data_IF_011529571527
#
_entry.id   IF_011529571527
#
_cell.length_a   1.000
_cell.length_b   1.000
_cell.length_c   1.000
_cell.angle_alpha   90.00
_cell.angle_beta   90.00
_cell.angle_gamma   90.00
#
_symmetry.space_group_name_H-M   'P 1'
#
loop_
_entity.id
_entity.type
_entity.pdbx_description
1 polymer ?
#
# COMPACT_ATOMS: atom_id res chain seq x y z
N UNK A 1 5.05 29.93 2.74
CA UNK A 1 5.37 29.53 1.10
C UNK A 1 6.69 28.50 0.68
N UNK A 2 7.67 28.65 1.46
CA UNK A 2 9.09 27.67 1.41
C UNK A 2 8.73 26.49 2.03
N UNK A 3 7.73 26.29 3.63
CA UNK A 3 7.51 25.16 4.68
C UNK A 3 6.80 24.33 3.85
N UNK A 4 5.80 25.01 3.19
CA UNK A 4 4.69 24.00 2.44
C UNK A 4 5.27 23.75 1.00
N UNK A 5 6.07 24.38 0.15
CA UNK A 5 7.02 23.61 -0.92
C UNK A 5 7.70 22.70 -0.67
N UNK A 6 8.85 22.64 0.46
CA UNK A 6 9.75 21.71 1.43
C UNK A 6 9.12 20.94 1.29
N UNK A 7 7.95 20.68 2.42
CA UNK A 7 6.72 19.48 2.54
C UNK A 7 6.09 18.53 1.57
N UNK A 8 5.78 19.34 0.52
CA UNK A 8 4.92 19.05 -1.28
C UNK A 8 6.11 18.13 -1.14
N UNK A 9 7.66 18.78 -1.50
CA UNK A 9 8.15 18.54 -2.23
C UNK A 9 8.52 17.28 -1.77
N UNK A 10 9.27 16.78 -0.24
CA UNK A 10 10.01 15.76 0.39
C UNK A 10 8.68 14.46 0.27
N UNK A 11 6.91 14.93 0.37
CA UNK A 11 6.26 13.82 0.45
C UNK A 11 6.05 13.56 -1.54
N UNK A 12 5.92 14.15 -2.09
CA UNK A 12 6.35 13.68 -3.84
C UNK A 12 7.41 13.25 -3.48
N UNK A 13 8.94 13.37 -3.43
CA UNK A 13 9.81 12.39 -3.48
C UNK A 13 9.61 11.05 -2.85
N UNK A 14 9.35 11.07 -1.50
CA UNK A 14 8.96 9.40 -1.31
C UNK A 14 7.80 8.75 -1.46
N UNK A 15 6.77 9.55 -2.21
CA UNK A 15 5.38 8.83 -2.75
C UNK A 15 5.98 8.06 -4.68
N UNK A 16 7.39 8.67 -5.16
CA UNK A 16 7.88 8.68 -6.35
C UNK A 16 8.52 7.15 -5.98
N UNK A 17 9.55 7.40 -4.05
CA UNK A 17 9.94 6.24 -3.69
C UNK A 17 8.97 4.91 -3.84
N UNK A 18 7.58 5.19 -3.45
CA UNK A 18 7.01 4.10 -3.09
C UNK A 18 6.71 3.32 -4.60
N UNK A 19 6.36 4.01 -5.46
CA UNK A 19 5.94 3.68 -7.04
C UNK A 19 7.72 3.53 -7.95
N UNK A 20 8.77 3.52 -7.44
CA UNK A 20 9.67 2.70 -7.58
C UNK A 20 9.94 1.53 -7.10
N UNK A 21 9.07 1.47 -5.70
CA UNK A 21 9.25 0.38 -5.01
C UNK A 21 8.08 -0.90 -5.87
N UNK A 22 7.05 -0.61 -5.88
CA UNK A 22 5.97 -1.19 -6.38
C UNK A 22 6.82 -1.95 -7.88
N UNK A 23 6.98 -1.46 -8.75
CA UNK A 23 8.07 -1.85 -10.08
C UNK A 23 8.86 -2.26 -9.68
N UNK A 24 9.53 -2.56 -8.82
CA UNK A 24 10.84 -3.21 -8.31
C UNK A 24 10.44 -4.61 -8.24
N UNK A 25 9.21 -4.46 -7.37
CA UNK A 25 8.77 -6.03 -6.65
C UNK A 25 7.79 -6.62 -8.48
N UNK A 26 7.10 -6.03 -8.98
CA UNK A 26 6.11 -6.49 -10.04
C UNK A 26 7.46 -6.60 -10.73
N UNK A 27 8.98 -6.38 -11.34
CA UNK A 27 10.18 -6.77 -11.21
C UNK A 27 10.10 -7.78 -11.14
N UNK A 28 10.44 -7.70 -9.73
CA UNK A 28 11.63 -8.91 -9.24
C UNK A 28 10.45 -10.79 -8.93
N UNK A 29 9.26 -10.14 -8.96
CA UNK A 29 8.05 -11.53 -9.33
C UNK A 29 8.45 -12.24 -10.91
N UNK A 30 8.03 -11.36 -11.51
CA UNK A 30 8.09 -11.55 -12.88
C UNK A 30 9.60 -12.19 -13.30
N UNK A 31 10.82 -11.98 -12.92
CA UNK A 31 12.11 -12.54 -12.82
C UNK A 31 11.74 -14.09 -12.37
N UNK A 32 10.92 -13.90 -11.39
CA UNK A 32 11.37 -15.28 -10.39
C UNK A 32 10.32 -16.32 -11.36
N UNK A 33 9.35 -15.95 -12.01
CA UNK A 33 8.44 -17.20 -13.00
C UNK A 33 9.61 -17.29 -13.85
N UNK A 34 10.60 -16.92 -14.53
CA UNK A 34 11.26 -17.11 -15.75
C UNK A 34 12.49 -17.72 -15.29
N UNK A 35 13.42 -16.83 -14.33
CA UNK A 35 14.39 -17.39 -14.14
C UNK A 35 14.71 -18.71 -13.08
N UNK A 36 13.99 -18.94 -11.64
CA UNK A 36 14.31 -20.20 -11.06
C UNK A 36 13.36 -21.05 -11.72
N UNK A 37 13.92 -22.18 -11.49
CA UNK A 37 13.48 -23.74 -11.95
C UNK A 37 12.34 -24.15 -11.56
N UNK A 38 11.81 -23.58 -10.01
CA UNK A 38 10.44 -23.77 -9.36
C UNK A 38 9.08 -22.53 -9.73
N UNK A 39 10.06 -21.83 -10.85
CA UNK A 39 8.91 -20.22 -11.24
C UNK A 39 7.74 -20.69 -11.45
N UNK A 40 7.61 -21.75 -12.55
CA UNK A 40 6.20 -22.15 -13.00
C UNK A 40 5.12 -22.95 -12.18
N UNK A 41 5.94 -23.06 -10.63
CA UNK A 41 4.89 -23.70 -9.60
C UNK A 41 4.05 -22.76 -8.88
N UNK A 42 2.87 -23.24 -9.02
CA UNK A 42 1.67 -21.96 -8.71
C UNK A 42 1.87 -21.33 -7.43
N UNK A 43 1.77 -20.10 -6.90
CA UNK A 43 1.87 -19.61 -5.72
C UNK A 43 3.54 -19.40 -5.53
N UNK A 44 4.65 -19.95 -6.20
CA UNK A 44 5.71 -20.03 -6.03
C UNK A 44 6.52 -18.59 -5.59
N UNK A 45 6.49 -17.64 -6.67
CA UNK A 45 6.81 -16.50 -7.45
C UNK A 45 6.60 -15.62 -6.47
N UNK A 46 5.08 -15.41 -5.97
CA UNK A 46 4.36 -14.54 -5.27
C UNK A 46 4.33 -15.01 -3.97
N UNK A 47 4.59 -16.18 -3.29
CA UNK A 47 4.55 -16.73 -1.87
C UNK A 47 5.15 -15.72 -0.72
N UNK A 48 5.86 -14.83 -1.37
CA UNK A 48 6.54 -14.37 -0.44
C UNK A 48 5.57 -12.36 -0.19
N UNK A 49 5.06 -12.18 -1.02
CA UNK A 49 3.92 -11.00 -0.72
C UNK A 49 2.82 -11.14 -0.25
N UNK A 50 1.89 -9.56 0.50
CA UNK A 50 1.24 -9.93 1.66
C UNK A 50 -0.35 -9.74 0.82
N UNK A 51 -0.84 -10.33 0.37
CA UNK A 51 -2.43 -10.18 -0.49
C UNK A 51 -2.83 -8.65 0.11
N UNK A 52 -3.36 -8.88 1.70
CA UNK A 52 -3.75 -8.04 2.72
C UNK A 52 -3.24 -6.35 2.96
N UNK A 53 -1.59 -7.03 2.32
CA UNK A 53 -0.40 -5.72 2.58
C UNK A 53 -0.60 -4.90 1.24
N UNK A 54 -0.76 -5.64 0.38
CA UNK A 54 -0.97 -4.96 -1.06
C UNK A 54 -2.12 -4.26 -1.51
N UNK A 55 -3.58 -4.54 -1.19
CA UNK A 55 -5.19 -4.56 -0.64
C UNK A 55 -5.09 -3.16 0.13
N UNK A 56 -5.39 -3.42 1.17
CA UNK A 56 -4.91 -2.41 1.95
C UNK A 56 -4.27 -1.04 1.24
N UNK A 57 -2.79 -1.15 0.75
CA UNK A 57 -2.09 0.23 0.62
C UNK A 57 -2.89 0.36 -1.13
N UNK A 58 -3.73 -0.79 -1.51
CA UNK A 58 -4.47 -0.17 -2.81
C UNK A 58 -5.53 0.45 -2.36
N UNK A 59 -6.68 0.34 -1.58
CA UNK A 59 -7.56 1.37 -0.83
C UNK A 59 -6.93 2.58 -0.25
N UNK A 60 -5.81 2.80 0.16
CA UNK A 60 -5.03 4.03 0.36
C UNK A 60 -5.15 4.82 -0.63
N UNK A 61 -4.36 4.25 -1.63
CA UNK A 61 -4.27 5.08 -2.93
C UNK A 61 -6.02 5.58 -3.60
N UNK A 62 -6.68 4.34 -3.73
CA UNK A 62 -7.97 4.15 -4.36
C UNK A 62 -8.80 5.53 -3.43
N UNK A 63 -8.84 5.36 -2.14
CA UNK A 63 -9.24 7.10 -1.37
C UNK A 63 -8.89 8.13 -1.74
N UNK A 64 -7.79 8.76 -2.12
CA UNK A 64 -7.41 9.11 -2.18
C UNK A 64 -7.83 9.80 -3.83
N UNK A 65 -7.75 8.76 -4.84
CA UNK A 65 -8.15 9.04 -6.15
C UNK A 65 -9.32 9.47 -6.39
N UNK A 66 -10.37 8.30 -5.48
CA UNK A 66 -11.76 9.30 -5.26
C UNK A 66 -12.28 10.40 -4.42
N UNK A 67 -11.51 10.85 -3.77
CA UNK A 67 -11.13 12.20 -3.58
C UNK A 67 -11.39 12.93 -4.66
N UNK A 68 -9.62 13.05 -4.82
CA UNK A 68 -9.71 13.85 -5.93
C UNK A 68 -10.41 14.31 -6.85
N UNK A 69 -11.04 13.11 -7.25
CA UNK A 69 -11.98 13.24 -8.37
C UNK A 69 -13.05 14.37 -7.78
N UNK A 70 -13.72 13.77 -7.09
CA UNK A 70 -15.09 14.73 -6.24
C UNK A 70 -14.63 15.98 -5.66
N UNK A 71 -13.68 16.45 -5.67
CA UNK A 71 -13.02 17.99 -5.37
C UNK A 71 -14.04 18.55 -6.52
N UNK A 72 -14.14 19.90 -6.42
CA UNK A 72 -14.82 21.39 -7.12
C UNK A 72 -13.54 21.40 -8.69
N UNK A 73 -12.69 21.44 -7.63
CA UNK A 73 -11.40 21.17 -9.20
C UNK A 73 -10.33 19.98 -8.70
N UNK A 74 -9.87 19.27 -10.06
CA UNK A 74 -8.91 18.35 -9.56
C UNK A 74 -7.39 19.02 -9.65
N UNK A 75 -7.04 18.71 -8.24
CA UNK A 75 -5.65 18.62 -8.12
C UNK A 75 -4.87 17.41 -8.66
N UNK A 76 -4.56 18.29 -9.77
CA UNK A 76 -3.93 16.78 -11.14
C UNK A 76 -2.72 16.34 -9.81
N UNK A 77 -1.92 16.86 -9.16
CA UNK A 77 -0.73 16.62 -8.44
C UNK A 77 -1.12 15.08 -7.48
N UNK A 78 -2.49 15.36 -7.07
CA UNK A 78 -2.41 13.96 -6.06
C UNK A 78 -3.78 13.43 -7.36
N UNK A 79 -4.09 13.57 -8.36
CA UNK A 79 -5.25 12.87 -8.95
C UNK A 79 -3.61 11.62 -9.21
N UNK A 80 -3.11 12.47 -10.15
CA UNK A 80 -2.44 11.23 -11.17
C UNK A 80 -1.37 10.26 -10.45
N UNK A 81 -0.78 11.13 -9.42
CA UNK A 81 0.32 10.51 -8.28
C UNK A 81 -0.71 9.36 -7.66
N UNK A 82 -2.16 9.27 -7.09
CA UNK A 82 -2.95 8.33 -6.93
C UNK A 82 -3.31 7.32 -7.83
N UNK A 83 -3.12 7.63 -8.93
CA UNK A 83 -3.72 7.12 -10.15
C UNK A 83 -2.71 6.03 -10.62
N UNK A 84 -1.78 6.18 -11.08
CA UNK A 84 -0.23 5.51 -11.08
C UNK A 84 -0.38 4.58 -9.75
N UNK A 85 -0.15 4.93 -8.52
CA UNK A 85 0.12 4.38 -7.29
C UNK A 85 -1.01 3.12 -7.91
N UNK A 86 -2.50 3.10 -7.99
CA UNK A 86 -3.44 2.51 -7.58
C UNK A 86 -3.18 1.68 -8.51
N UNK A 87 -3.66 1.76 -10.18
CA UNK A 87 -2.51 0.89 -11.23
C UNK A 87 -1.68 -0.11 -10.74
N UNK A 88 -0.56 0.18 -10.36
CA UNK A 88 0.65 -0.02 -10.13
C UNK A 88 0.43 -1.13 -8.97
N UNK A 89 0.23 -0.75 -7.68
CA UNK A 89 -1.04 -1.99 -6.97
C UNK A 89 -1.91 -3.02 -7.61
N UNK A 90 -2.63 -2.41 -8.46
CA UNK A 90 -3.92 -3.41 -9.24
C UNK A 90 -3.06 -4.02 -9.37
N UNK A 91 -2.08 -4.46 -10.40
CA UNK A 91 -0.62 -4.72 -11.28
C UNK A 91 0.04 -5.91 -10.51
N UNK A 92 0.08 -5.77 -9.02
CA UNK A 92 0.67 -6.53 -8.03
C UNK A 92 -0.36 -7.74 -8.04
N UNK A 93 -1.26 -6.97 -7.76
CA UNK A 93 -2.50 -8.03 -7.16
C UNK A 93 -2.99 -8.89 -8.62
N UNK A 94 -2.75 -8.55 -9.61
CA UNK A 94 -2.72 -9.24 -10.95
C UNK A 94 -2.02 -10.23 -10.94
N UNK A 95 -0.43 -10.18 -10.48
CA UNK A 95 0.34 -11.02 -10.65
C UNK A 95 -0.15 -12.47 -9.33
N UNK A 96 -0.65 -11.68 -8.21
CA UNK A 96 -0.86 -12.60 -7.30
C UNK A 96 -1.93 -13.40 -7.62
N UNK A 97 -2.84 -13.18 -8.25
CA UNK A 97 -4.18 -13.46 -8.65
C UNK A 97 -3.89 -14.48 -9.61
N UNK A 98 -3.23 -14.50 -10.55
CA UNK A 98 -2.52 -15.30 -11.78
C UNK A 98 -1.66 -16.85 -10.94
N UNK A 99 -0.91 -16.02 -9.97
CA UNK A 99 -0.24 -16.89 -9.32
C UNK A 99 -0.50 -18.02 -8.24
N UNK A 100 -1.85 -17.09 -7.90
CA UNK A 100 -2.81 -18.27 -6.47
C UNK A 100 -4.15 -18.79 -6.91
N UNK A 101 -4.28 -19.75 -6.46
CA UNK A 101 -5.48 -20.41 -6.43
C UNK A 101 -6.65 -20.34 -5.49
N UNK A 102 -5.93 -19.65 -4.44
CA UNK A 102 -7.04 -19.84 -3.05
C UNK A 102 -8.02 -18.73 -3.37
N UNK A 103 -9.72 -18.61 -3.19
CA UNK A 103 -10.69 -17.32 -3.23
C UNK A 103 -10.17 -16.17 -2.55
N UNK A 104 -9.58 -16.65 -0.93
CA UNK A 104 -9.26 -15.23 -0.51
C UNK A 104 -8.15 -14.66 -0.92
N UNK A 105 -7.09 -14.96 -1.59
CA UNK A 105 -6.16 -14.46 -1.84
C UNK A 105 -6.31 -13.90 -3.65
N UNK A 106 -7.32 -14.03 -4.40
CA UNK A 106 -8.07 -13.76 -5.78
C UNK A 106 -8.93 -12.81 -5.35
N UNK A 107 -9.63 -12.63 -4.40
CA UNK A 107 -11.01 -11.78 -3.83
C UNK A 107 -10.45 -10.27 -3.84
N UNK A 108 -9.41 -9.98 -3.19
CA UNK A 108 -8.98 -8.77 -3.18
C UNK A 108 -8.56 -8.07 -4.76
N UNK A 109 -8.39 -8.90 -5.47
CA UNK A 109 -8.05 -8.39 -7.10
C UNK A 109 -9.80 -7.92 -7.46
N UNK A 110 -10.67 -9.03 -7.72
CA UNK A 110 -12.01 -8.67 -8.17
C UNK A 110 -12.26 -7.29 -7.46
N UNK A 111 -12.13 -6.70 -6.31
CA UNK A 111 -12.64 -6.24 -5.79
C UNK A 111 -12.36 -4.67 -5.89
N UNK A 112 -10.44 -5.05 -5.89
CA UNK A 112 -9.75 -3.70 -6.98
C UNK A 112 -10.08 -3.02 -8.12
N UNK A 113 -10.39 -4.03 -9.19
CA UNK A 113 -10.45 -3.81 -10.19
C UNK A 113 -12.23 -3.34 -10.47
N UNK A 114 -13.20 -3.82 -9.44
CA UNK A 114 -14.45 -2.96 -9.37
C UNK A 114 -14.24 -1.80 -9.23
N UNK A 115 -13.59 -0.93 -8.03
CA UNK A 115 -13.23 0.17 -7.49
C UNK A 115 -12.81 0.91 -8.35
N UNK A 116 -11.46 0.50 -9.51
CA UNK A 116 -11.15 0.89 -10.24
C UNK A 116 -12.25 1.28 -11.54
N UNK A 117 -13.27 0.66 -11.58
CA UNK A 117 -14.29 0.75 -12.65
C UNK A 117 -14.89 1.95 -11.95
N UNK A 118 -15.34 2.11 -10.47
CA UNK A 118 -16.58 2.94 -10.05
C UNK A 118 -15.21 4.13 -9.96
N UNK A 119 -14.10 4.19 -9.87
CA UNK A 119 -13.49 5.67 -10.04
C UNK A 119 -13.67 6.16 -11.31
N UNK A 120 -13.65 4.96 -12.69
CA UNK A 120 -13.13 5.29 -13.78
C UNK A 120 -14.89 6.06 -13.80
N UNK A 121 -15.88 5.60 -13.32
CA UNK A 121 -17.43 6.31 -13.59
C UNK A 121 -17.66 7.44 -12.77
N UNK A 122 -17.28 7.59 -11.42
CA UNK A 122 -17.25 8.98 -11.28
C UNK A 122 -16.20 10.09 -11.56
N UNK A 123 -15.49 10.23 -12.81
CA UNK A 123 -14.67 10.58 -13.49
C UNK A 123 -15.48 11.03 -14.83
N UNK A 124 -16.14 10.16 -15.25
CA UNK A 124 -17.25 10.20 -16.36
C UNK A 124 -18.36 11.13 -15.76
N UNK A 125 -19.08 10.73 -15.10
CA UNK A 125 -19.99 11.41 -13.82
C UNK A 125 -19.88 12.52 -13.13
N UNK A 126 -18.30 13.56 -13.03
CA UNK A 126 -18.09 14.50 -12.14
C UNK A 126 -19.08 15.82 -12.06
N UNK A 127 -19.51 15.72 -12.88
CA UNK A 127 -20.58 17.15 -12.72
C UNK A 127 -21.76 16.55 -11.49
N UNK A 128 -22.04 15.69 -11.05
CA UNK A 128 -23.05 14.91 -10.68
C UNK A 128 -22.32 14.67 -9.46
N UNK A 129 -20.98 14.28 -8.97
CA UNK A 129 -20.21 14.00 -7.96
C UNK A 129 -19.56 15.01 -7.00
N UNK A 130 -19.49 15.88 -7.80
CA UNK A 130 -18.59 16.94 -7.44
C UNK A 130 -19.12 17.49 -5.80
N UNK A 131 -20.34 17.89 -6.35
CA UNK A 131 -20.61 18.37 -5.12
C UNK A 131 -20.79 17.67 -3.96
N UNK A 132 -20.62 16.26 -3.75
CA UNK A 132 -20.01 15.39 -2.59
C UNK A 132 -18.92 15.80 -1.90
N UNK A 133 -17.96 16.91 -2.49
CA UNK A 133 -16.76 16.58 -2.22
C UNK A 133 -16.00 16.45 -1.06
N UNK A 134 -16.53 17.57 0.11
CA UNK A 134 -15.84 17.34 1.30
C UNK A 134 -16.27 16.32 2.08
N UNK A 135 -17.65 16.23 2.32
CA UNK A 135 -18.03 15.14 3.40
C UNK A 135 -17.82 13.54 2.80
N UNK A 136 -17.35 13.36 1.61
CA UNK A 136 -17.09 12.16 0.75
C UNK A 136 -15.39 11.95 1.39
N UNK A 137 -14.72 13.11 1.05
CA UNK A 137 -13.55 13.02 0.96
C UNK A 137 -12.84 12.66 2.29
N UNK A 138 -13.75 13.08 3.74
CA UNK A 138 -13.14 12.82 4.87
C UNK A 138 -13.81 11.98 5.26
N UNK A 139 -15.18 11.34 4.84
CA UNK A 139 -15.52 10.04 4.94
C UNK A 139 -15.09 8.88 4.82
N UNK A 140 -14.31 9.13 3.42
CA UNK A 140 -13.29 8.09 2.78
C UNK A 140 -11.79 8.01 3.06
N UNK A 141 -11.26 9.31 3.70
CA UNK A 141 -9.94 8.96 4.26
C UNK A 141 -10.55 7.87 5.26
N UNK A 142 -11.34 8.65 6.36
CA UNK A 142 -11.79 7.34 7.82
C UNK A 142 -11.84 6.07 7.58
N UNK A 143 -12.67 5.81 6.41
CA UNK A 143 -12.70 4.50 6.54
C UNK A 143 -11.65 3.85 5.81
N UNK A 144 -10.72 4.69 4.48
CA UNK A 144 -9.88 3.64 3.95
C UNK A 144 -8.35 3.76 5.80
N UNK A 145 -8.69 4.60 6.48
CA UNK A 145 -7.40 4.58 7.87
C UNK A 145 -8.47 3.36 8.45
N UNK A 146 -9.70 2.87 8.46
CA UNK A 146 -10.11 2.13 9.26
C UNK A 146 -9.93 0.10 8.62
N UNK A 147 -9.20 0.54 7.06
CA UNK A 147 -8.89 -1.07 6.29
C UNK A 147 -7.46 -0.85 6.11
N UNK A 148 -6.95 0.36 6.52
CA UNK A 148 -5.44 0.36 6.54
C UNK A 148 -5.18 0.24 8.24
N UNK A 149 -5.89 0.10 9.25
CA UNK A 149 -5.64 -0.41 10.37
C UNK A 149 -5.99 -1.77 10.67
N UNK A 150 -7.30 -2.49 9.97
CA UNK A 150 -7.56 -3.84 10.23
C UNK A 150 -5.75 -4.60 9.21
N UNK A 151 -5.82 -4.18 8.24
CA UNK A 151 -5.10 -4.66 7.42
C UNK A 151 -3.65 -5.03 7.72
N UNK A 152 -2.83 -3.71 8.84
CA UNK A 152 -1.44 -3.38 9.41
C UNK A 152 -1.57 -4.51 10.41
N UNK A 153 -2.81 -4.68 11.49
CA UNK A 153 -2.95 -5.36 12.43
C UNK A 153 -3.09 -6.71 12.21
N UNK A 154 -4.02 -6.86 11.14
CA UNK A 154 -3.55 -8.69 10.66
C UNK A 154 -2.08 -9.10 9.98
N UNK A 155 -1.87 -8.30 9.91
CA UNK A 155 -0.09 -8.29 9.29
C UNK A 155 1.20 -8.83 10.36
N UNK A 156 1.09 -7.74 11.34
CA UNK A 156 1.59 -7.60 12.42
C UNK A 156 1.41 -9.16 13.35
N UNK A 157 0.29 -9.28 13.23
CA UNK A 157 -0.63 -10.63 13.91
C UNK A 157 -0.20 -12.26 13.43
N UNK A 158 -0.23 -11.90 12.03
CA UNK A 158 0.55 -13.12 10.92
C UNK A 158 1.87 -13.46 11.34
N UNK A 159 2.80 -12.31 11.58
CA UNK A 159 4.37 -12.32 11.40
C UNK A 159 4.40 -12.86 12.98
N UNK A 160 3.77 -12.21 14.37
CA UNK A 160 3.52 -12.61 15.45
C UNK A 160 3.69 -14.55 15.49
N UNK A 161 2.48 -15.26 14.78
CA UNK A 161 2.19 -16.16 14.96
C UNK A 161 3.26 -17.23 14.04
N UNK A 162 3.59 -17.17 13.02
CA UNK A 162 4.50 -17.59 12.04
C UNK A 162 5.81 -17.09 12.60
N UNK A 163 6.68 -16.29 13.64
CA UNK A 163 7.66 -15.99 14.15
C UNK A 163 8.71 -15.76 12.99
N UNK A 164 8.44 -15.18 11.95
CA UNK A 164 9.33 -15.26 11.09
C UNK A 164 8.18 -13.60 10.11
N UNK A 165 9.54 -12.76 9.53
CA UNK A 165 8.38 -11.88 9.00
C UNK A 165 8.47 -12.07 6.85
N UNK A 166 9.03 -13.53 6.69
CA UNK A 166 8.50 -14.23 5.55
C UNK A 166 9.22 -13.33 4.57
N UNK A 167 8.82 -12.90 3.59
CA UNK A 167 9.30 -11.89 2.56
C UNK A 167 8.71 -10.29 2.12
N UNK A 168 8.01 -10.53 3.85
CA UNK A 168 8.16 -8.63 3.67
C UNK A 168 9.53 -8.48 3.40
N UNK A 169 9.53 -6.94 3.46
CA UNK A 169 11.23 -6.65 2.68
C UNK A 169 11.15 -5.05 4.04
N UNK A 170 12.24 -5.65 4.95
CA UNK A 170 12.23 -4.04 5.93
C UNK A 170 12.48 -2.74 4.95
N UNK A 171 13.36 -2.50 3.67
CA UNK A 171 13.50 -1.31 3.07
C UNK A 171 12.14 -0.67 2.79
N UNK A 172 11.43 -1.69 1.67
CA UNK A 172 9.85 -1.34 1.58
C UNK A 172 8.96 -0.47 2.76
N UNK A 173 8.95 -1.76 3.72
CA UNK A 173 8.73 -0.66 5.11
C UNK A 173 9.46 -0.05 6.04
N UNK A 174 10.06 0.65 5.28
CA UNK A 174 11.16 1.92 5.97
C UNK A 174 10.13 2.75 5.01
N UNK A 175 10.63 2.71 4.07
CA UNK A 175 10.28 3.10 2.87
C UNK A 175 8.60 4.11 3.03
N UNK A 176 7.50 3.14 3.48
CA UNK A 176 6.63 3.62 3.42
C UNK A 176 6.20 4.29 4.64
N UNK A 177 7.09 3.80 5.89
CA UNK A 177 6.93 5.04 7.32
C UNK A 177 7.89 5.98 7.13
N UNK A 178 8.43 5.93 6.19
CA UNK A 178 9.10 7.40 5.87
C UNK A 178 8.25 8.27 4.92
N UNK A 179 7.34 7.92 4.08
CA UNK A 179 6.74 8.42 3.90
C UNK A 179 5.22 8.71 4.83
N UNK A 180 4.87 8.17 5.06
CA UNK A 180 3.36 8.52 6.24
C UNK A 180 3.84 9.57 6.86
N UNK A 181 5.58 9.57 7.61
CA UNK A 181 5.88 10.36 8.63
C UNK A 181 5.76 11.95 7.77
N UNK A 182 6.27 11.90 6.47
CA UNK A 182 6.38 12.79 5.59
C UNK A 182 4.66 13.21 4.92
N UNK A 183 3.62 12.53 5.42
CA UNK A 183 2.68 13.09 5.08
C UNK A 183 1.92 13.21 6.12
N UNK A 184 2.13 13.02 7.25
CA UNK A 184 1.79 13.78 8.40
C UNK A 184 2.36 15.47 8.70
N UNK A 185 3.54 15.36 8.48
CA UNK A 185 4.24 16.57 8.00
C UNK A 185 3.67 17.68 7.15
N UNK A 186 3.50 17.44 5.90
CA UNK A 186 2.24 17.89 5.14
C UNK A 186 1.36 17.87 5.37
N UNK A 187 0.61 17.72 6.58
CA UNK A 187 -0.70 17.80 6.19
C UNK A 187 -1.03 19.09 7.92
N UNK A 188 0.34 19.04 8.48
CA UNK A 188 0.59 19.83 9.53
C UNK A 188 1.11 21.21 8.94
N UNK A 189 1.74 21.33 7.76
CA UNK A 189 1.83 22.51 6.77
C UNK A 189 0.56 23.07 6.14
N UNK A 190 -0.29 21.98 6.03
CA UNK A 190 -1.29 22.36 4.89
C UNK A 190 -2.47 22.93 6.18
N UNK A 191 -2.06 23.27 7.58
CA UNK A 191 -3.51 23.18 8.53
C UNK A 191 -4.24 22.50 9.07
N UNK A 192 -4.76 22.47 10.14
CA UNK A 192 -5.58 21.32 10.36
C UNK A 192 -7.05 21.36 10.01
N UNK A 193 -7.81 22.10 9.46
CA UNK A 193 -8.89 22.49 8.85
C UNK A 193 -8.70 21.50 7.11
N UNK A 194 -7.92 21.59 6.44
CA UNK A 194 -7.81 21.10 5.14
C UNK A 194 -6.57 20.18 5.54
N UNK A 195 -5.81 19.48 6.82
CA UNK A 195 -4.33 18.56 6.59
C UNK A 195 -5.09 17.15 7.09
N UNK A 196 -6.23 17.81 8.35
CA UNK A 196 -6.72 16.36 9.28
C UNK A 196 -6.61 14.81 8.72
N UNK A 197 -7.51 14.89 7.66
CA UNK A 197 -7.62 13.28 6.67
C UNK A 197 -6.23 12.88 6.25
N UNK A 198 -5.30 13.36 5.65
CA UNK A 198 -4.00 13.04 5.68
C UNK A 198 -2.76 12.94 6.90
N UNK A 199 -3.25 13.55 8.00
CA UNK A 199 -2.73 13.63 9.03
C UNK A 199 -2.98 12.06 9.44
N UNK A 200 -4.17 12.00 9.94
CA UNK A 200 -4.87 10.77 10.39
C UNK A 200 -4.61 9.74 9.95
N UNK A 201 -4.74 9.25 8.21
CA UNK A 201 -3.91 8.33 7.60
C UNK A 201 -2.18 8.14 7.73
N UNK A 202 -1.97 9.26 7.69
CA UNK A 202 -0.43 8.95 8.09
C UNK A 202 0.09 8.51 9.23
N UNK A 203 -0.40 9.14 10.65
CA UNK A 203 -0.26 8.57 12.00
C UNK A 203 -0.39 7.16 11.87
N UNK A 204 -1.90 6.62 11.53
CA UNK A 204 -2.22 5.31 11.56
C UNK A 204 -1.54 4.39 11.13
N UNK A 205 -1.12 4.93 9.28
CA UNK A 205 -0.58 3.94 9.29
C UNK A 205 1.08 3.95 9.42
N UNK A 206 1.82 4.81 9.85
CA UNK A 206 2.99 4.90 10.63
C UNK A 206 3.55 4.34 11.74
N UNK A 207 2.13 4.64 12.41
CA UNK A 207 2.36 3.44 13.58
C UNK A 207 2.42 2.24 13.57
N UNK A 208 1.73 1.39 12.37
CA UNK A 208 1.79 -0.11 11.87
C UNK A 208 2.80 -0.25 11.11
N UNK A 209 3.58 0.96 10.27
CA UNK A 209 4.48 0.65 9.68
C UNK A 209 5.68 0.15 10.43
N UNK A 210 6.13 0.80 12.00
CA UNK A 210 6.91 0.91 13.15
C UNK A 210 6.93 -0.57 13.67
N UNK A 211 5.26 -0.85 13.76
CA UNK A 211 5.26 -2.04 14.26
C UNK A 211 5.88 -3.33 13.65
N UNK A 212 5.71 -3.24 12.34
CA UNK A 212 6.04 -4.23 11.24
C UNK A 212 7.41 -3.99 11.82
N UNK A 213 8.18 -3.40 11.74
CA UNK A 213 9.51 -3.22 11.46
C UNK A 213 9.90 -3.34 12.62
N UNK A 214 9.66 -3.07 13.88
CA UNK A 214 10.09 -3.77 15.17
C UNK A 214 10.05 -5.67 14.87
N UNK A 215 9.23 -6.38 14.23
CA UNK A 215 9.21 -7.53 14.36
C UNK A 215 9.69 -7.78 13.45
N UNK A 216 10.62 -6.99 13.00
CA UNK A 216 12.32 -7.56 11.62
C UNK A 216 13.40 -7.57 12.94
N UNK A 217 13.22 -6.50 14.17
CA UNK A 217 14.32 -6.50 14.90
C UNK A 217 14.28 -7.98 15.70
N UNK A 218 12.62 -8.24 16.51
CA UNK A 218 12.90 -9.63 16.97
C UNK A 218 12.49 -11.29 16.45
N UNK A 219 12.62 -10.86 14.84
CA UNK A 219 12.93 -11.80 14.19
C UNK A 219 13.24 -11.61 12.64
N UNK A 220 14.71 -11.80 13.14
CA UNK A 220 16.07 -11.48 12.36
C UNK A 220 15.88 -12.74 11.12
N UNK A 221 16.38 -12.66 9.83
CA UNK A 221 16.28 -13.81 9.14
C UNK A 221 17.09 -14.80 9.42
N UNK A 222 18.48 -14.66 9.73
CA UNK A 222 19.22 -15.70 11.05
C UNK A 222 18.51 -16.58 11.30
N UNK A 223 17.69 -16.42 12.29
CA UNK A 223 16.78 -17.72 12.57
C UNK A 223 16.22 -18.62 11.75
N UNK A 224 15.63 -18.04 10.83
CA UNK A 224 14.97 -19.22 9.69
C UNK A 224 16.18 -19.73 8.73
N UNK A 225 17.48 -18.86 8.62
CA UNK A 225 18.72 -19.85 8.19
C UNK A 225 19.16 -20.97 8.55
N UNK A 226 19.07 -20.60 10.22
CA UNK A 226 19.78 -21.75 11.37
C UNK A 226 18.57 -23.17 11.18
N UNK A 227 17.80 -22.17 11.43
CA UNK A 227 16.44 -24.16 11.64
C UNK A 227 16.30 -24.52 10.28
N UNK A 228 16.34 -23.94 9.35
CA UNK A 228 16.18 -24.47 7.74
C UNK A 228 17.80 -25.71 7.66
N UNK A 229 19.14 -25.47 8.02
CA UNK A 229 19.81 -25.86 8.46
C UNK A 229 20.06 -27.44 9.07
N UNK A 230 19.03 -26.91 10.39
CA UNK A 230 19.05 -27.88 11.59
C UNK A 230 18.21 -29.27 11.05
N UNK A 231 17.21 -28.78 9.94
CA UNK A 231 15.59 -30.00 9.46
C UNK A 231 16.89 -30.85 8.10
N UNK A 232 18.22 -30.19 7.73
CA UNK A 232 18.99 -30.78 6.83
C UNK A 232 19.83 -32.15 7.57
N UNK A 233 20.17 -31.75 8.51
CA UNK A 233 20.98 -32.98 9.36
C UNK A 233 20.22 -33.91 9.86
N UNK A 234 19.20 -34.38 9.43
CA UNK A 234 18.38 -35.74 9.82
C UNK A 234 17.75 -36.30 8.56
#
# INVERSE_FOLDING_TARGET
>A
MFLYNLAGTVSSLFFLGCLVGLVSQIRKVRKRKVTEARGTELGYATQSLSVNGFFSSFIAFYAFLLYSIMLEDIDYYIFFTRLIASLATWVVLFEIFRDRLSLSQRAPFWAASIALLVALGALFFRDEVSHLGEVAAESLAVFATLIILQGGIEQIRKIWQAKCTGALSLPMTLIFFAKDVSNVFFGIVLGLELGWPLILMGAVSGMLKLGVAITFLLYPEKLEAEARVGYRQV
#
